data_IF_514713836766
#
_entry.id   IF_514713836766
#
_cell.length_a   1.000
_cell.length_b   1.000
_cell.length_c   1.000
_cell.angle_alpha   90.00
_cell.angle_beta   90.00
_cell.angle_gamma   90.00
#
_symmetry.space_group_name_H-M   'P 1'
#
loop_
_entity.id
_entity.type
_entity.pdbx_description
1 polymer ?
#
# COMPACT_ATOMS: atom_id res chain seq x y z
N UNK A 1 58.11 -50.49 -16.09
CA UNK A 1 56.73 -51.01 -16.54
C UNK A 1 55.91 -51.31 -15.33
N UNK A 2 56.21 -51.90 -13.54
CA UNK A 2 55.59 -51.97 -12.93
C UNK A 2 54.64 -51.17 -11.94
N UNK A 3 55.17 -50.16 -11.70
CA UNK A 3 54.26 -48.25 -11.19
C UNK A 3 53.44 -47.73 -11.70
N UNK A 4 53.38 -47.96 -12.96
CA UNK A 4 52.05 -47.32 -13.91
C UNK A 4 50.55 -48.49 -13.43
N UNK A 5 51.00 -49.27 -13.61
CA UNK A 5 49.82 -50.91 -13.60
C UNK A 5 49.59 -50.25 -11.81
N UNK A 6 49.96 -50.08 -10.82
CA UNK A 6 49.85 -49.65 -9.56
C UNK A 6 49.33 -48.56 -9.30
N UNK A 7 49.41 -47.66 -9.88
CA UNK A 7 49.31 -46.35 -10.00
C UNK A 7 47.24 -45.98 -10.46
N UNK A 8 47.51 -46.99 -11.56
CA UNK A 8 46.00 -47.27 -12.44
C UNK A 8 45.12 -47.97 -11.59
N UNK A 9 45.51 -49.02 -10.59
CA UNK A 9 44.99 -49.53 -9.79
C UNK A 9 44.16 -48.99 -8.97
N UNK A 10 45.11 -48.20 -7.99
CA UNK A 10 45.22 -47.16 -6.74
C UNK A 10 44.22 -45.89 -7.35
N UNK A 11 44.12 -45.55 -8.86
CA UNK A 11 42.93 -45.43 -9.44
C UNK A 11 41.70 -45.31 -9.43
N UNK A 12 41.54 -46.75 -9.95
CA UNK A 12 40.75 -47.60 -9.48
C UNK A 12 39.53 -47.99 -8.46
N UNK A 13 40.27 -47.93 -7.57
CA UNK A 13 39.79 -48.34 -5.95
C UNK A 13 39.09 -47.01 -5.85
N UNK A 14 39.41 -45.36 -6.34
CA UNK A 14 39.18 -44.33 -5.64
C UNK A 14 37.63 -44.20 -6.50
N UNK A 15 37.54 -44.76 -7.54
CA UNK A 15 36.36 -44.15 -7.99
C UNK A 15 34.97 -45.84 -7.40
N UNK A 16 35.38 -46.43 -6.55
CA UNK A 16 34.31 -47.34 -6.16
C UNK A 16 33.88 -46.72 -4.60
N UNK A 17 34.29 -46.29 -3.81
CA UNK A 17 34.43 -45.16 -3.03
C UNK A 17 32.99 -44.33 -2.37
N UNK A 18 32.09 -44.30 -3.70
CA UNK A 18 30.71 -43.51 -3.55
C UNK A 18 29.88 -44.24 -3.63
N UNK A 19 29.68 -44.90 -2.37
CA UNK A 19 28.47 -46.21 -1.68
C UNK A 19 27.66 -44.77 -0.92
N UNK A 20 26.58 -44.54 -1.29
CA UNK A 20 25.24 -43.24 -1.12
C UNK A 20 24.83 -43.88 0.40
N UNK A 21 25.21 -45.05 1.29
CA UNK A 21 24.58 -44.98 2.24
C UNK A 21 24.84 -44.06 3.11
N UNK A 22 25.19 -42.78 2.97
CA UNK A 22 24.67 -41.77 4.01
C UNK A 22 23.10 -41.85 4.49
N UNK A 23 22.05 -42.26 3.57
CA UNK A 23 20.70 -42.53 4.37
C UNK A 23 20.40 -43.41 5.57
N UNK A 24 21.27 -43.70 6.04
CA UNK A 24 21.43 -44.31 7.08
C UNK A 24 22.11 -44.25 8.23
N UNK A 25 22.22 -43.24 8.41
CA UNK A 25 22.96 -42.46 9.56
C UNK A 25 22.31 -42.14 10.44
N UNK A 26 21.97 -42.11 11.03
CA UNK A 26 20.94 -41.99 12.52
C UNK A 26 20.09 -42.36 12.63
N UNK A 27 19.57 -43.44 11.56
CA UNK A 27 18.20 -43.93 11.69
C UNK A 27 18.23 -45.45 12.70
N UNK A 28 19.43 -45.59 13.17
CA UNK A 28 19.90 -46.90 14.20
C UNK A 28 19.86 -45.76 15.97
N UNK A 29 20.04 -44.79 15.91
CA UNK A 29 19.99 -44.16 17.32
C UNK A 29 18.43 -43.64 17.68
N UNK A 30 17.53 -44.12 17.03
CA UNK A 30 15.81 -43.98 17.39
C UNK A 30 15.42 -45.30 17.84
N UNK A 31 15.18 -44.83 19.52
CA UNK A 31 14.56 -46.48 19.97
C UNK A 31 13.47 -47.13 18.83
N UNK A 32 13.27 -48.34 19.16
CA UNK A 32 12.77 -48.96 18.41
C UNK A 32 11.35 -48.97 18.36
N UNK A 33 10.77 -47.85 18.83
CA UNK A 33 9.09 -47.51 18.86
C UNK A 33 8.71 -46.50 18.11
N UNK A 34 9.96 -45.57 17.64
CA UNK A 34 9.73 -44.20 17.30
C UNK A 34 10.05 -44.24 15.89
N UNK A 35 9.83 -44.78 15.33
CA UNK A 35 10.04 -45.16 13.52
C UNK A 35 8.52 -44.79 12.78
N UNK A 36 8.72 -43.82 12.43
CA UNK A 36 7.89 -43.06 11.40
C UNK A 36 8.12 -43.81 9.92
N UNK A 37 7.23 -44.72 9.36
CA UNK A 37 7.30 -45.19 8.16
C UNK A 37 6.97 -44.12 7.11
N UNK A 38 8.21 -43.84 6.50
CA UNK A 38 8.11 -43.26 5.31
C UNK A 38 7.90 -43.58 4.40
N UNK A 39 6.39 -43.41 3.83
CA UNK A 39 6.32 -44.15 2.62
C UNK A 39 6.37 -43.34 1.32
N UNK A 40 7.22 -43.62 0.60
CA UNK A 40 7.63 -42.85 -0.86
C UNK A 40 6.84 -43.88 -1.83
N UNK A 41 5.64 -42.40 -2.46
CA UNK A 41 4.39 -42.93 -3.29
C UNK A 41 4.56 -42.01 -4.35
N UNK A 42 4.84 -42.39 -5.84
CA UNK A 42 4.29 -41.28 -7.20
C UNK A 42 2.94 -41.10 -7.10
N UNK A 43 2.47 -39.91 -6.89
CA UNK A 43 1.09 -40.01 -7.88
C UNK A 43 1.40 -38.68 -8.75
N UNK A 44 0.22 -39.36 -9.54
CA UNK A 44 -0.10 -38.15 -11.03
C UNK A 44 -0.61 -37.25 -10.29
N UNK A 45 -0.55 -35.89 -10.85
CA UNK A 45 -0.77 -34.82 -10.70
C UNK A 45 -1.28 -33.87 -12.05
N UNK A 46 -2.36 -33.25 -12.20
CA UNK A 46 -2.22 -32.69 -13.73
C UNK A 46 -2.46 -31.11 -12.95
N UNK A 47 -2.19 -30.21 -13.65
CA UNK A 47 -2.23 -29.05 -13.30
C UNK A 47 -2.51 -28.31 -14.55
N UNK A 48 -3.46 -27.08 -14.21
CA UNK A 48 -3.94 -25.91 -15.54
C UNK A 48 -3.75 -24.61 -14.79
N UNK A 49 -3.71 -23.63 -15.65
CA UNK A 49 -4.42 -22.12 -15.68
C UNK A 49 -5.33 -22.20 -15.52
N UNK A 50 -6.05 -21.19 -14.81
CA UNK A 50 -7.51 -20.71 -14.69
C UNK A 50 -7.18 -19.01 -14.50
N UNK A 51 -7.82 -18.41 -16.18
CA UNK A 51 -8.28 -17.12 -15.73
C UNK A 51 -9.25 -16.61 -14.09
N UNK A 52 -8.56 -15.72 -13.65
CA UNK A 52 -9.44 -15.12 -12.21
C UNK A 52 -10.16 -14.34 -13.20
N UNK A 53 -11.50 -14.17 -13.10
CA UNK A 53 -12.13 -12.92 -13.38
C UNK A 53 -12.12 -11.45 -12.82
N UNK A 54 -12.50 -11.51 -11.35
CA UNK A 54 -11.69 -10.99 -10.71
C UNK A 54 -11.27 -11.07 -9.21
N UNK A 55 -10.22 -10.12 -8.34
CA UNK A 55 -9.90 -10.64 -7.28
C UNK A 55 -10.77 -9.26 -6.32
N UNK A 56 -10.70 -9.85 -5.24
CA UNK A 56 -11.24 -8.92 -4.23
C UNK A 56 -10.22 -7.68 -4.02
N UNK A 57 -11.01 -6.57 -3.77
CA UNK A 57 -9.99 -5.51 -4.35
C UNK A 57 -10.01 -4.62 -2.81
N UNK A 58 -10.21 -5.01 -1.76
CA UNK A 58 -11.19 -4.51 -0.47
C UNK A 58 -9.50 -4.61 0.26
N UNK A 59 -8.50 -4.62 0.64
CA UNK A 59 -7.39 -5.01 1.53
C UNK A 59 -7.37 -3.85 2.14
N UNK A 60 -6.05 -3.83 3.12
CA UNK A 60 -5.42 -3.04 3.95
C UNK A 60 -4.10 -2.26 3.36
N UNK A 61 -3.49 -2.55 2.64
CA UNK A 61 -2.86 -1.93 1.68
C UNK A 61 -3.03 -1.65 0.02
N UNK A 62 -3.47 -0.44 -0.26
CA UNK A 62 -3.35 -0.17 -1.69
C UNK A 62 -1.88 -0.32 -2.54
N UNK A 63 -2.65 -0.10 -2.87
CA UNK A 63 -1.21 -0.57 -4.51
C UNK A 63 -1.59 0.61 -5.21
N UNK A 64 -0.33 0.92 -5.81
CA UNK A 64 -0.70 2.62 -6.67
C UNK A 64 1.09 2.49 -8.22
N UNK A 65 0.68 2.53 -8.96
CA UNK A 65 2.12 2.35 -9.63
C UNK A 65 1.86 1.67 -11.22
N UNK A 66 2.37 1.69 -11.80
CA UNK A 66 2.82 0.89 -13.28
C UNK A 66 3.86 -0.13 -13.09
N UNK A 67 3.54 -1.48 -13.95
CA UNK A 67 4.83 -2.12 -13.89
C UNK A 67 4.48 -3.10 -15.10
N UNK A 68 5.83 -3.19 -16.42
CA UNK A 68 5.85 -3.69 -17.27
C UNK A 68 6.53 -4.99 -17.45
N UNK A 69 5.89 -6.25 -17.00
CA UNK A 69 6.73 -7.22 -17.07
C UNK A 69 6.88 -7.86 -18.76
N UNK A 70 8.03 -8.34 -19.16
CA UNK A 70 8.54 -9.04 -20.02
C UNK A 70 7.81 -10.45 -20.60
N UNK A 71 7.15 -10.81 -19.19
CA UNK A 71 6.51 -12.52 -20.02
C UNK A 71 4.63 -12.20 -19.68
N UNK A 72 4.75 -11.49 -18.58
CA UNK A 72 3.35 -11.18 -18.26
C UNK A 72 2.10 -10.02 -18.68
N UNK A 73 3.04 -9.37 -19.58
CA UNK A 73 2.57 -8.16 -19.88
C UNK A 73 2.80 -6.68 -18.42
N UNK A 74 1.49 -5.48 -19.30
CA UNK A 74 1.66 -4.43 -18.18
C UNK A 74 0.82 -4.55 -16.92
N UNK A 75 1.10 -4.12 -16.03
CA UNK A 75 0.12 -4.15 -15.00
C UNK A 75 -0.19 -2.66 -14.10
N UNK A 76 -0.80 -2.04 -13.92
CA UNK A 76 -1.69 -0.85 -13.37
C UNK A 76 -1.94 -0.95 -12.35
N UNK A 77 -1.96 -0.29 -11.34
CA UNK A 77 -2.83 -0.28 -9.98
C UNK A 77 -2.34 0.84 -9.92
N UNK A 78 -4.15 0.95 -8.87
CA UNK A 78 -4.87 2.53 -8.92
C UNK A 78 -6.07 2.24 -7.62
N UNK A 79 -6.37 2.95 -6.82
CA UNK A 79 -7.26 2.98 -5.90
C UNK A 79 -8.28 3.87 -5.53
N UNK A 80 -8.95 3.31 -5.25
CA UNK A 80 -9.91 4.31 -4.27
C UNK A 80 -10.00 4.87 -2.77
N UNK A 81 -10.52 5.70 -2.70
CA UNK A 81 -10.19 5.89 -0.96
C UNK A 81 -11.36 6.72 -0.10
N UNK A 82 -11.57 6.34 1.12
CA UNK A 82 -12.78 7.38 1.49
C UNK A 82 -12.32 7.88 2.74
N UNK A 83 -12.63 8.74 3.14
CA UNK A 83 -11.93 9.44 4.54
C UNK A 83 -13.03 9.81 5.87
N UNK A 84 -12.94 9.70 7.30
CA UNK A 84 -13.36 10.25 7.93
C UNK A 84 -12.93 11.04 8.42
N UNK A 85 -13.84 11.42 9.30
CA UNK A 85 -13.48 12.39 11.05
C UNK A 85 -13.03 11.39 11.61
N UNK A 86 -12.20 11.39 13.01
CA UNK A 86 -12.19 11.16 14.13
C UNK A 86 -13.76 11.05 15.18
N UNK A 87 -13.93 9.88 15.97
CA UNK A 87 -14.92 10.48 17.03
C UNK A 87 -14.81 11.70 17.88
N UNK A 88 -16.08 12.50 17.79
CA UNK A 88 -16.51 13.58 18.65
C UNK A 88 -15.37 14.56 17.73
N UNK A 89 -14.76 14.36 16.13
CA UNK A 89 -14.70 15.66 15.87
C UNK A 89 -15.28 17.23 15.81
N UNK A 90 -14.45 18.04 15.89
CA UNK A 90 -14.94 19.38 15.97
C UNK A 90 -13.56 20.28 15.49
N UNK A 91 -14.10 21.04 14.85
CA UNK A 91 -13.13 22.26 14.80
C UNK A 91 -13.13 23.10 15.87
N UNK A 92 -12.31 24.06 15.79
CA UNK A 92 -12.03 24.75 16.74
C UNK A 92 -12.94 26.23 16.38
N UNK A 93 -13.45 26.95 17.62
CA UNK A 93 -13.92 28.50 16.93
C UNK A 93 -13.09 29.09 16.41
N UNK A 94 -12.18 29.66 16.86
CA UNK A 94 -11.09 30.59 16.29
C UNK A 94 -9.72 29.99 14.86
N UNK A 95 -10.62 29.52 14.12
CA UNK A 95 -10.49 28.82 12.76
C UNK A 95 -10.70 30.48 11.94
N UNK A 96 -9.45 30.86 10.98
CA UNK A 96 -9.51 32.02 10.87
C UNK A 96 -9.82 31.85 8.68
N UNK A 97 -8.41 30.79 8.14
CA UNK A 97 -8.55 30.82 7.33
C UNK A 97 -7.75 29.53 6.86
N UNK A 98 -8.17 28.64 5.53
CA UNK A 98 -7.60 27.20 5.21
C UNK A 98 -5.84 28.02 4.47
N UNK A 99 -5.10 27.26 4.96
CA UNK A 99 -3.92 27.61 4.20
C UNK A 99 -3.52 26.79 3.62
N UNK A 100 -3.81 25.51 4.26
CA UNK A 100 -2.99 24.53 3.15
C UNK A 100 -3.93 23.10 3.52
N UNK A 101 -4.32 22.38 2.19
CA UNK A 101 -4.60 20.55 1.93
C UNK A 101 -3.52 19.95 1.34
N UNK A 102 -3.79 18.68 1.74
CA UNK A 102 -3.02 17.62 1.49
C UNK A 102 -3.30 16.21 2.02
N UNK A 103 -2.86 15.28 0.95
CA UNK A 103 -2.54 14.18 1.07
C UNK A 103 -1.88 13.51 1.33
N UNK A 104 -1.72 12.78 2.47
CA UNK A 104 -0.22 12.36 3.05
C UNK A 104 -0.31 10.68 2.25
N UNK A 105 0.26 10.07 1.70
CA UNK A 105 0.58 8.57 1.40
C UNK A 105 1.97 8.12 1.87
N UNK A 106 1.66 7.01 3.08
CA UNK A 106 2.81 6.08 3.72
C UNK A 106 2.84 5.09 3.18
N UNK A 107 3.69 4.54 2.88
CA UNK A 107 4.64 3.20 2.44
C UNK A 107 5.92 2.94 3.14
N UNK A 108 5.85 1.69 3.49
CA UNK A 108 7.79 1.05 3.92
C UNK A 108 8.04 0.18 2.64
N UNK A 109 7.19 0.07 1.61
CA UNK A 109 7.99 -1.00 0.31
C UNK A 109 7.30 -0.75 -1.06
N UNK A 110 8.06 -1.23 -1.62
CA UNK A 110 7.36 -0.87 -3.21
C UNK A 110 7.96 -2.51 -3.92
N UNK A 111 7.48 -2.52 -5.09
CA UNK A 111 7.91 -3.30 -6.33
C UNK A 111 8.79 -2.68 -7.63
N UNK A 112 9.80 -3.03 -7.91
CA UNK A 112 10.10 -2.44 -9.06
C UNK A 112 11.43 -1.14 -8.87
N UNK A 113 11.36 -0.39 -9.42
CA UNK A 113 12.54 0.44 -9.47
C UNK A 113 12.47 1.39 -8.48
N UNK A 114 13.05 1.68 -7.95
CA UNK A 114 13.03 3.04 -6.86
C UNK A 114 13.28 4.25 -7.46
N UNK A 115 13.75 4.11 -8.19
CA UNK A 115 14.40 5.87 -8.88
C UNK A 115 13.47 6.09 -10.06
N UNK A 116 12.57 5.06 -10.69
CA UNK A 116 11.61 5.74 -12.12
C UNK A 116 11.01 7.00 -11.24
N UNK A 117 10.62 7.71 -12.74
CA UNK A 117 9.86 8.61 -12.44
C UNK A 117 7.99 8.32 -13.16
N UNK A 118 7.59 8.51 -11.88
CA UNK A 118 6.16 8.39 -12.08
C UNK A 118 5.64 9.20 -11.67
N UNK A 119 4.20 9.56 -12.17
CA UNK A 119 2.86 10.52 -12.44
C UNK A 119 1.97 10.07 -11.63
N UNK A 120 0.94 10.48 -10.68
CA UNK A 120 -0.21 10.49 -10.09
C UNK A 120 -1.14 11.57 -10.71
N UNK A 121 -2.32 11.14 -10.27
CA UNK A 121 -3.27 11.89 -10.34
C UNK A 121 -4.47 11.32 -9.33
N UNK A 122 -5.40 12.62 -8.74
CA UNK A 122 -6.18 12.40 -7.77
C UNK A 122 -7.13 12.98 -8.44
N UNK A 123 -8.39 12.80 -8.05
CA UNK A 123 -9.82 12.26 -8.67
C UNK A 123 -11.42 12.76 -7.67
N UNK A 124 -11.94 13.65 -7.24
CA UNK A 124 -12.73 13.26 -6.32
C UNK A 124 -14.06 12.29 -6.91
N UNK A 125 -14.64 11.96 -6.14
CA UNK A 125 -15.42 10.96 -6.43
C UNK A 125 -16.81 11.69 -6.43
N UNK A 126 -17.68 11.24 -7.53
CA UNK A 126 -18.91 12.10 -7.88
C UNK A 126 -20.34 11.08 -7.13
N UNK A 127 -20.00 9.84 -6.64
CA UNK A 127 -21.23 9.06 -6.30
C UNK A 127 -20.55 8.39 -4.90
N UNK A 128 -21.16 8.24 -3.96
CA UNK A 128 -21.00 7.42 -2.71
C UNK A 128 -21.02 5.92 -3.31
N UNK A 129 -20.26 5.09 -2.62
CA UNK A 129 -19.47 3.89 -2.99
C UNK A 129 -20.89 2.82 -2.01
N UNK A 130 -21.67 2.84 -2.36
CA UNK A 130 -23.22 1.69 -1.28
C UNK A 130 -21.92 0.78 -0.79
N UNK A 131 -22.54 1.38 1.21
CA UNK A 131 -21.25 0.05 1.81
C UNK A 131 -21.84 -0.93 1.19
N UNK A 132 -23.14 -2.01 0.77
CA UNK A 132 -23.41 -3.06 0.03
C UNK A 132 -22.30 -3.69 -0.84
N UNK A 133 -22.16 -2.62 -1.49
CA UNK A 133 -20.88 -2.65 -2.39
C UNK A 133 -19.43 -3.05 -1.95
N UNK A 134 -19.41 -2.29 -0.43
CA UNK A 134 -17.88 -1.96 -0.14
C UNK A 134 -17.36 -3.71 0.03
N UNK A 135 -18.73 -4.77 0.60
CA UNK A 135 -18.58 -6.81 0.90
C UNK A 135 -18.19 -6.82 -0.42
N UNK A 136 -18.25 -6.43 -1.53
CA UNK A 136 -18.09 -7.17 -2.98
C UNK A 136 -17.00 -6.46 -3.71
N UNK A 137 -16.00 -5.82 -3.23
CA UNK A 137 -15.63 -4.96 -3.82
C UNK A 137 -14.46 -5.68 -4.70
N UNK A 138 -14.45 -5.87 -6.54
CA UNK A 138 -13.42 -6.49 -6.58
C UNK A 138 -12.98 -5.61 -8.25
N UNK A 139 -11.52 -6.17 -7.97
CA UNK A 139 -10.73 -5.74 -9.63
C UNK A 139 -11.29 -5.17 -10.62
N UNK A 140 -13.10 -5.93 -11.13
CA UNK A 140 -13.56 -5.91 -11.85
C UNK A 140 -14.54 -4.41 -12.08
N UNK A 141 -14.41 -3.89 -10.82
CA UNK A 141 -15.02 -2.44 -10.96
C UNK A 141 -14.43 -1.54 -11.31
N UNK A 142 -15.35 -0.76 -12.18
CA UNK A 142 -14.45 0.28 -13.11
C UNK A 142 -14.92 1.20 -12.23
N UNK A 143 -13.62 2.68 -11.81
CA UNK A 143 -13.61 3.44 -11.20
C UNK A 143 -14.47 4.54 -11.84
N UNK A 144 -14.80 4.57 -12.97
CA UNK A 144 -15.46 5.36 -13.69
C UNK A 144 -17.06 5.71 -13.45
N UNK A 145 -17.35 4.46 -12.97
CA UNK A 145 -18.86 4.38 -12.56
C UNK A 145 -18.84 5.14 -10.79
N UNK A 146 -17.85 6.24 -10.96
CA UNK A 146 -17.87 6.71 -9.47
C UNK A 146 -17.27 8.12 -9.45
N UNK A 147 -16.27 8.47 -10.46
CA UNK A 147 -15.51 9.96 -10.78
C UNK A 147 -16.08 10.27 -12.39
N UNK A 148 -15.96 11.84 -12.54
CA UNK A 148 -16.22 12.04 -13.61
C UNK A 148 -14.94 12.09 -14.62
N UNK A 149 -14.86 11.24 -15.58
CA UNK A 149 -13.28 11.20 -16.32
C UNK A 149 -13.29 12.24 -16.85
N UNK A 150 -13.90 13.03 -17.31
CA UNK A 150 -14.00 14.12 -18.14
C UNK A 150 -13.77 15.71 -17.35
N UNK A 151 -13.76 15.25 -15.67
CA UNK A 151 -13.60 16.64 -14.58
C UNK A 151 -11.97 17.04 -14.58
N UNK A 152 -11.75 17.81 -14.06
CA UNK A 152 -10.31 18.15 -14.06
C UNK A 152 -10.21 17.52 -12.86
N UNK A 153 -9.06 17.14 -12.49
CA UNK A 153 -8.36 16.49 -11.51
C UNK A 153 -7.92 17.44 -10.53
N UNK A 154 -8.01 17.13 -9.43
CA UNK A 154 -7.83 18.38 -7.90
C UNK A 154 -6.23 18.40 -7.64
N UNK A 155 -5.83 17.26 -8.61
CA UNK A 155 -4.21 17.33 -8.09
C UNK A 155 -3.38 16.23 -8.99
N UNK A 156 -2.19 16.81 -9.12
CA UNK A 156 -1.40 16.01 -10.52
C UNK A 156 0.09 15.97 -9.72
N UNK A 157 0.76 15.02 -9.46
CA UNK A 157 2.05 15.22 -8.64
C UNK A 157 2.65 14.24 -9.39
N UNK A 158 4.30 14.53 -9.68
CA UNK A 158 5.10 13.63 -10.42
C UNK A 158 5.93 13.01 -9.28
N UNK A 159 6.42 11.83 -8.85
CA UNK A 159 7.44 11.04 -7.86
C UNK A 159 7.98 10.06 -8.46
N UNK A 160 8.62 9.00 -7.15
CA UNK A 160 10.24 8.18 -7.21
C UNK A 160 9.26 7.34 -6.08
N UNK A 161 9.19 6.01 -5.99
CA UNK A 161 9.57 5.66 -4.44
C UNK A 161 10.20 5.59 -3.55
N UNK A 162 11.39 6.21 -3.86
CA UNK A 162 12.43 6.81 -2.91
C UNK A 162 11.81 8.01 -2.02
N UNK A 163 10.74 8.76 -3.06
CA UNK A 163 10.84 10.35 -3.10
C UNK A 163 11.31 11.15 -3.05
N UNK A 164 11.34 12.25 -2.54
CA UNK A 164 12.47 13.44 -2.68
C UNK A 164 13.25 13.63 -1.42
N UNK A 165 14.38 13.86 -1.39
CA UNK A 165 15.27 14.47 -0.19
C UNK A 165 14.52 15.25 0.98
N UNK A 166 13.27 16.18 0.79
CA UNK A 166 12.41 16.49 1.73
C UNK A 166 11.26 15.89 2.39
N UNK A 167 11.03 14.65 2.00
CA UNK A 167 9.97 13.46 2.12
C UNK A 167 10.74 13.17 3.78
N UNK A 168 9.67 13.40 4.78
CA UNK A 168 10.24 13.02 6.16
C UNK A 168 10.18 11.29 6.57
N UNK A 169 11.35 10.70 6.08
CA UNK A 169 11.41 9.86 6.36
C UNK A 169 11.58 9.36 7.84
N UNK A 170 10.32 8.70 7.99
CA UNK A 170 10.46 8.21 9.49
C UNK A 170 10.87 7.31 9.76
N UNK A 171 11.84 6.71 10.73
CA UNK A 171 12.26 5.79 11.14
C UNK A 171 11.58 5.02 12.76
N UNK A 172 10.68 4.43 12.73
CA UNK A 172 9.96 4.12 13.65
C UNK A 172 10.99 2.69 13.92
N UNK A 173 10.98 2.43 15.19
CA UNK A 173 11.60 1.17 16.17
C UNK A 173 10.47 0.29 16.32
N UNK A 174 10.19 -0.87 16.01
CA UNK A 174 9.13 -1.44 16.48
C UNK A 174 9.57 -1.97 17.89
N UNK A 175 8.35 -2.62 18.50
CA UNK A 175 8.47 -3.27 19.90
C UNK A 175 9.32 -4.58 19.95
N UNK A 176 9.43 -5.19 18.53
CA UNK A 176 10.66 -6.06 18.23
C UNK A 176 12.32 -5.57 17.88
N UNK A 177 12.42 -4.42 18.22
CA UNK A 177 13.49 -3.76 17.64
C UNK A 177 13.48 -3.72 16.69
N UNK A 178 12.93 -4.13 15.43
CA UNK A 178 13.44 -3.68 13.66
C UNK A 178 13.07 -2.18 13.60
N UNK A 179 14.05 -1.62 13.27
CA UNK A 179 14.12 -0.20 12.41
C UNK A 179 12.88 -0.73 11.03
N UNK A 180 12.04 0.43 11.13
CA UNK A 180 10.81 -0.17 9.75
C UNK A 180 10.93 1.65 8.94
N UNK A 181 11.40 2.23 7.89
CA UNK A 181 11.45 3.40 7.30
C UNK A 181 10.27 3.29 6.68
N UNK A 182 9.31 4.50 7.19
CA UNK A 182 8.38 4.79 6.37
C UNK A 182 8.82 6.23 5.67
N UNK A 183 8.28 5.55 4.31
CA UNK A 183 8.07 7.24 3.48
C UNK A 183 6.72 7.66 2.98
N UNK A 184 7.01 9.43 3.24
CA UNK A 184 5.87 9.96 3.23
C UNK A 184 5.64 10.55 1.74
N UNK A 185 4.76 10.44 0.76
CA UNK A 185 4.85 11.33 0.25
C UNK A 185 3.35 12.46 0.23
N UNK A 186 3.65 13.55 0.17
CA UNK A 186 3.05 14.61 0.23
C UNK A 186 2.28 15.21 -1.07
N UNK A 187 0.97 15.14 -1.51
CA UNK A 187 -0.17 15.80 -2.48
C UNK A 187 -0.18 16.98 -1.83
N UNK A 188 -0.16 17.73 -2.50
CA UNK A 188 -0.72 19.43 -2.24
C UNK A 188 -2.48 19.26 -3.24
N UNK A 189 -3.14 19.88 -2.46
CA UNK A 189 -4.77 19.52 -2.72
C UNK A 189 -4.75 21.17 -2.70
N UNK A 190 -5.90 21.79 -3.60
CA UNK A 190 -6.66 22.63 -3.71
C UNK A 190 -7.01 23.54 -2.31
N UNK A 191 -7.26 24.80 -2.07
CA UNK A 191 -7.03 25.02 -0.73
C UNK A 191 -9.04 25.08 -0.37
N UNK A 192 -9.69 25.40 -1.34
CA UNK A 192 -11.50 25.20 -1.90
C UNK A 192 -11.57 24.12 -1.56
N UNK A 193 -10.31 22.97 -1.56
CA UNK A 193 -11.55 21.51 -0.93
C UNK A 193 -11.48 21.80 1.04
N UNK A 194 -10.19 22.48 1.40
CA UNK A 194 -10.63 22.23 2.54
C UNK A 194 -11.78 23.39 3.25
N UNK A 195 -11.93 24.69 2.25
CA UNK A 195 -12.96 25.32 2.19
C UNK A 195 -14.10 25.36 2.64
N UNK A 196 -14.20 24.26 1.40
CA UNK A 196 -15.50 23.21 0.87
C UNK A 196 -15.62 22.06 2.56
N UNK A 197 -15.27 21.62 3.22
CA UNK A 197 -15.13 20.80 4.30
C UNK A 197 -15.37 21.64 5.34
N UNK A 198 -14.67 22.95 5.71
CA UNK A 198 -15.02 23.32 6.66
C UNK A 198 -16.26 24.53 6.66
N UNK A 199 -17.15 24.80 5.51
CA UNK A 199 -18.02 25.31 5.13
C UNK A 199 -19.40 24.57 5.32
N UNK A 200 -19.57 23.17 4.95
CA UNK A 200 -20.23 22.00 5.26
C UNK A 200 -20.44 21.74 7.04
N UNK A 201 -18.94 21.87 7.47
CA UNK A 201 -19.51 21.48 8.82
C UNK A 201 -19.91 23.09 10.01
N UNK A 202 -19.68 24.16 9.35
CA UNK A 202 -20.70 25.33 9.64
C UNK A 202 -22.05 25.30 9.14
N UNK A 203 -22.27 24.41 7.93
CA UNK A 203 -23.64 24.08 7.79
C UNK A 203 -24.36 23.11 8.84
N UNK A 204 -23.54 22.44 9.00
CA UNK A 204 -24.48 21.44 10.06
C UNK A 204 -22.99 20.24 10.53
N UNK A 205 -22.75 20.45 11.66
CA UNK A 205 -21.83 19.60 12.38
C UNK A 205 -22.60 18.01 12.69
N UNK A 206 -23.73 17.94 12.67
CA UNK A 206 -23.73 16.36 12.23
C UNK A 206 -23.70 15.49 10.69
N UNK A 207 -22.54 15.96 9.86
CA UNK A 207 -22.02 15.29 8.83
C UNK A 207 -20.57 14.78 9.57
N UNK A 208 -20.45 15.26 10.48
CA UNK A 208 -19.07 15.07 11.05
C UNK A 208 -19.38 13.87 12.27
N UNK A 209 -20.30 13.75 12.52
CA UNK A 209 -20.82 12.50 13.71
C UNK A 209 -20.66 11.34 13.10
N UNK A 210 -20.58 11.01 11.76
CA UNK A 210 -20.53 9.60 11.50
C UNK A 210 -20.00 9.02 10.26
N UNK A 211 -19.10 8.44 10.08
CA UNK A 211 -18.14 7.94 8.25
C UNK A 211 -19.27 8.28 7.44
N UNK A 212 -20.37 7.63 7.93
CA UNK A 212 -21.62 7.32 6.49
C UNK A 212 -22.19 8.40 6.37
N UNK A 213 -22.04 9.76 7.16
CA UNK A 213 -23.20 10.94 7.05
C UNK A 213 -21.96 11.71 6.89
N UNK A 214 -20.61 11.88 6.90
CA UNK A 214 -19.09 12.28 5.96
C UNK A 214 -19.08 12.22 4.65
N UNK A 215 -19.07 11.06 4.66
CA UNK A 215 -19.16 10.30 3.33
C UNK A 215 -20.55 10.98 2.35
N UNK A 216 -21.28 10.82 2.43
CA UNK A 216 -22.53 11.36 2.03
C UNK A 216 -22.74 12.68 1.65
N UNK A 217 -22.17 14.08 2.71
CA UNK A 217 -22.43 15.22 2.78
C UNK A 217 -21.75 16.43 2.30
N UNK A 218 -19.69 15.60 2.66
CA UNK A 218 -18.96 15.92 3.12
C UNK A 218 -17.93 15.86 1.68
N UNK A 219 -17.76 14.03 1.85
CA UNK A 219 -16.95 14.23 0.80
C UNK A 219 -16.64 12.76 0.37
N UNK A 220 -17.27 12.29 -0.76
CA UNK A 220 -17.42 11.03 -1.28
C UNK A 220 -16.03 10.02 -1.22
N UNK A 221 -15.20 10.48 -1.22
CA UNK A 221 -13.75 10.15 -1.34
C UNK A 221 -12.79 10.41 -2.80
N UNK A 222 -11.73 10.14 -2.64
CA UNK A 222 -10.90 10.35 -3.49
C UNK A 222 -10.47 8.81 -4.82
N UNK A 223 -10.39 9.00 -6.09
CA UNK A 223 -9.81 8.25 -6.78
C UNK A 223 -8.26 8.71 -7.30
N UNK A 224 -7.37 7.51 -6.12
CA UNK A 224 -5.75 7.96 -7.22
C UNK A 224 -5.38 7.05 -7.53
N UNK A 225 -4.96 7.79 -9.31
CA UNK A 225 -4.20 6.62 -10.11
C UNK A 225 -3.16 7.09 -10.65
N UNK A 226 -2.35 6.35 -11.26
CA UNK A 226 -1.09 6.51 -12.09
C UNK A 226 -1.03 7.14 -13.08
N UNK A 227 -0.87 8.26 -14.05
CA UNK A 227 -1.05 8.44 -15.62
C UNK A 227 0.25 8.49 -16.17
N UNK A 228 1.22 8.06 -15.66
CA UNK A 228 2.84 8.17 -16.30
C UNK A 228 3.96 7.42 -15.68
N UNK A 229 4.57 6.66 -16.35
CA UNK A 229 5.93 6.02 -15.61
C UNK A 229 5.35 4.86 -15.88
N UNK A 230 6.75 3.94 -15.77
CA UNK A 230 6.37 3.05 -15.82
C UNK A 230 7.55 1.86 -15.04
N UNK A 231 7.85 1.12 -14.68
CA UNK A 231 8.81 0.15 -13.76
C UNK A 231 8.49 -0.05 -12.10
N UNK A 232 7.39 0.65 -11.47
CA UNK A 232 7.20 0.98 -10.37
C UNK A 232 5.88 0.93 -9.64
N UNK A 233 5.72 -0.24 -8.26
CA UNK A 233 4.42 0.26 -7.92
C UNK A 233 4.88 0.36 -6.31
N UNK A 234 3.83 0.79 -5.78
CA UNK A 234 3.97 1.57 -4.15
C UNK A 234 3.31 0.87 -3.60
N UNK A 235 3.20 0.20 -2.28
CA UNK A 235 2.46 -0.51 -1.25
C UNK A 235 2.28 0.56 -0.41
N UNK A 236 0.96 0.95 -0.94
CA UNK A 236 0.51 2.22 0.64
C UNK A 236 -0.65 1.73 1.66
N UNK A 237 0.28 1.78 3.15
CA UNK A 237 -0.13 1.05 4.15
C UNK A 237 -0.97 2.34 5.15
N UNK A 238 -0.80 3.84 4.65
CA UNK A 238 -1.38 4.85 5.47
C UNK A 238 -1.50 5.82 4.35
N UNK A 239 -3.37 6.59 4.44
CA UNK A 239 -3.34 7.80 3.62
C UNK A 239 -4.11 8.48 5.12
N UNK A 240 -3.81 9.62 4.62
CA UNK A 240 -4.47 10.65 5.52
C UNK A 240 -4.36 12.24 4.61
N UNK A 241 -5.83 13.12 4.81
CA UNK A 241 -6.23 13.92 4.24
C UNK A 241 -6.13 14.82 5.38
N UNK A 242 -5.38 16.28 4.94
CA UNK A 242 -4.37 17.07 6.30
C UNK A 242 -5.22 18.37 5.65
N UNK A 243 -5.78 19.12 7.00
CA UNK A 243 -6.50 20.38 6.73
C UNK A 243 -5.46 21.04 7.40
N UNK A 244 -4.90 22.07 7.31
CA UNK A 244 -3.81 22.87 7.76
C UNK A 244 -4.98 24.33 7.47
N UNK A 245 -4.73 25.01 8.80
CA UNK A 245 -5.72 26.07 9.12
C UNK A 245 -4.58 27.59 9.85
N UNK A 246 -5.06 28.58 9.82
CA UNK A 246 -4.78 29.51 10.48
C UNK A 246 -5.77 29.92 11.56
N UNK A 247 -4.95 29.71 13.07
CA UNK A 247 -5.73 29.97 13.92
C UNK A 247 -5.45 31.53 14.89
N UNK A 248 -6.61 32.09 15.16
CA UNK A 248 -6.25 33.37 16.32
C UNK A 248 -6.20 32.46 18.08
N UNK A 249 -5.16 32.14 18.26
CA UNK A 249 -4.80 31.46 19.53
C UNK A 249 -4.52 32.42 20.42
N UNK A 250 -5.17 33.61 21.45
CA UNK A 250 -4.85 34.33 22.10
C UNK A 250 -3.56 33.51 22.83
N UNK A 251 -2.26 33.86 22.78
CA UNK A 251 -1.14 33.16 23.31
C UNK A 251 -0.39 34.95 23.98
N UNK A 252 -0.51 34.96 25.04
CA UNK A 252 0.28 36.20 25.71
C UNK A 252 1.57 37.19 24.79
N UNK A 253 1.27 36.57 23.35
CA UNK A 253 2.45 37.38 22.50
C UNK A 253 1.25 37.94 21.05
N UNK A 254 0.12 37.19 21.60
CA UNK A 254 -0.62 38.26 19.43
C UNK A 254 -0.17 37.15 18.50
N UNK A 255 0.89 35.33 18.69
CA UNK A 255 1.02 35.43 17.68
C UNK A 255 -0.19 34.63 17.38
N UNK A 256 -0.29 34.44 15.55
CA UNK A 256 -1.08 33.70 14.95
C UNK A 256 -0.49 32.09 14.73
N UNK A 257 -1.24 30.90 15.19
CA UNK A 257 -0.97 29.41 15.33
C UNK A 257 -1.01 28.87 13.76
N UNK A 258 -1.10 27.49 13.37
CA UNK A 258 -1.47 26.91 12.20
C UNK A 258 -1.86 25.50 13.33
N UNK A 259 -2.91 25.14 13.46
CA UNK A 259 -3.83 23.80 13.48
C UNK A 259 -3.98 22.83 12.21
N UNK A 260 -3.64 21.70 12.90
CA UNK A 260 -3.55 20.62 11.17
C UNK A 260 -4.53 20.11 11.97
N UNK A 261 -5.64 19.71 11.05
CA UNK A 261 -7.26 18.64 11.39
C UNK A 261 -6.37 17.06 10.34
N UNK A 262 -6.27 16.13 10.61
CA UNK A 262 -5.83 14.79 10.41
C UNK A 262 -7.33 14.16 9.97
N UNK A 263 -8.02 13.42 8.84
CA UNK A 263 -9.26 13.01 8.15
C UNK A 263 -8.23 11.88 8.21
N UNK A 264 -8.83 10.50 8.87
CA UNK A 264 -8.51 9.24 8.43
C UNK A 264 -8.95 8.38 7.48
N UNK A 265 -8.30 7.19 7.04
CA UNK A 265 -8.79 6.25 5.64
C UNK A 265 -9.56 5.69 6.69
N UNK A 266 -10.64 5.64 5.80
CA UNK A 266 -11.76 4.28 6.58
C UNK A 266 -11.51 2.65 5.29
N UNK A 267 -11.70 3.49 3.90
CA UNK A 267 -11.48 2.35 3.33
C UNK A 267 -10.51 2.73 1.78
N UNK A 268 -9.50 1.45 1.48
CA UNK A 268 -9.06 1.52 0.67
C UNK A 268 -9.74 0.65 -0.48
#
# INVERSE_FOLDING_TARGET
MKIKYLCALLLAALIYSCDDSTTGIGTDLIPGGDKIPANTDSYEFTTKSLLADSVYARTSTAYLGRYTDEQFGEFTADFIAQFTCMDNFKFEEELTKVIGVNISLQYGSFFGDSLNAMRLQVDTLDKVIPEKELSTFYTSVDPKDYYNEKGKPIAVKAYSAVGPSTSKDETTTTSSGVKQRTIIQTIKLPNSLGDHIFNKYKENKEYFKTPESFIKNVLKGVYIRCTHGDGTILYIDGLSLNLNFEALIESSSGKRDSLVYKLSLIHI
#
